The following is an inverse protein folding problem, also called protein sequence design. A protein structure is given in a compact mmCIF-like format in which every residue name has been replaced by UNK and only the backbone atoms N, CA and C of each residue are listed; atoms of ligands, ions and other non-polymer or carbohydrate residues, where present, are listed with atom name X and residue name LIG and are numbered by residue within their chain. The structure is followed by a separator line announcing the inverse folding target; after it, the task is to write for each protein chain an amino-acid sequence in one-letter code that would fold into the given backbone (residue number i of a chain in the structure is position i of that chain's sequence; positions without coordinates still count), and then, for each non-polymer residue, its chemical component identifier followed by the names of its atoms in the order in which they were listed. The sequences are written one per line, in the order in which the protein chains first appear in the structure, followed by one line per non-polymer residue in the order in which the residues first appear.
data_IF_533968193023
#
_entry.id   IF_533968193023
#
_cell.length_a   1.000
_cell.length_b   1.000
_cell.length_c   1.000
_cell.angle_alpha   90.00
_cell.angle_beta   90.00
_cell.angle_gamma   90.00
#
_symmetry.space_group_name_H-M   'P 1'
#
loop_
_entity.id
_entity.type
_entity.pdbx_description
1 polymer ?
#
# COMPACT_ATOMS: atom_id res chain seq x y z
N UNK A 1 -6.27 -19.39 0.28
CA UNK A 1 -7.33 -18.28 0.27
C UNK A 1 -7.31 -16.91 -0.05
N UNK A 2 -6.88 -16.57 -1.12
CA UNK A 2 -6.48 -15.15 -1.49
C UNK A 2 -6.38 -14.58 -2.64
N UNK A 3 -7.30 -15.19 -3.99
CA UNK A 3 -7.03 -14.63 -5.00
C UNK A 3 -8.00 -13.94 -5.44
N UNK A 4 -9.32 -14.73 -4.77
CA UNK A 4 -10.76 -14.52 -5.65
C UNK A 4 -10.82 -12.97 -5.28
N UNK A 5 -10.56 -12.75 -3.96
CA UNK A 5 -10.54 -10.64 -4.19
C UNK A 5 -9.92 -9.80 -4.62
N UNK A 6 -9.21 -10.55 -5.05
CA UNK A 6 -8.28 -9.77 -5.77
C UNK A 6 -9.04 -9.16 -7.30
N UNK A 7 -9.02 -10.28 -8.17
CA UNK A 7 -9.71 -10.32 -8.91
C UNK A 7 -10.99 -9.48 -8.89
N UNK A 8 -11.56 -9.78 -7.95
CA UNK A 8 -12.99 -9.00 -7.65
C UNK A 8 -12.83 -8.08 -7.49
N UNK A 9 -11.74 -7.34 -6.60
CA UNK A 9 -11.65 -5.85 -6.68
C UNK A 9 -10.96 -5.10 -8.02
N UNK A 10 -10.10 -5.70 -8.93
CA UNK A 10 -9.51 -5.05 -9.86
C UNK A 10 -10.76 -4.85 -10.70
N UNK A 11 -11.75 -5.09 -10.84
CA UNK A 11 -13.43 -4.79 -12.18
C UNK A 11 -13.90 -3.91 -11.20
N UNK A 12 -13.77 -3.61 -9.62
CA UNK A 12 -14.71 -2.76 -9.37
C UNK A 12 -14.10 -0.86 -9.61
N UNK A 13 -15.40 -0.18 -9.96
CA UNK A 13 -14.87 1.45 -9.83
C UNK A 13 -14.83 2.23 -8.09
N UNK A 14 -13.66 2.95 -8.50
CA UNK A 14 -13.51 3.56 -6.75
C UNK A 14 -13.88 3.74 -5.61
N UNK A 15 -15.18 3.79 -6.32
CA UNK A 15 -16.35 4.17 -5.03
C UNK A 15 -16.36 2.78 -4.44
N UNK A 16 -17.03 1.86 -5.66
CA UNK A 16 -17.50 0.52 -5.00
C UNK A 16 -16.18 -0.50 -4.25
N UNK A 17 -14.86 -0.08 -4.47
CA UNK A 17 -14.16 -0.60 -3.76
C UNK A 17 -13.58 0.02 -2.30
N UNK A 18 -14.16 1.23 -2.16
CA UNK A 18 -13.79 1.89 -0.83
C UNK A 18 -15.36 0.90 0.08
N UNK A 19 -16.23 0.22 -0.43
CA UNK A 19 -17.32 -0.04 0.17
C UNK A 19 -17.55 -1.71 0.07
N UNK A 20 -16.16 -2.61 -0.14
CA UNK A 20 -16.19 -3.57 -0.30
C UNK A 20 -15.94 -4.74 0.49
N UNK A 21 -14.91 -3.71 1.68
CA UNK A 21 -14.69 -4.29 3.05
C UNK A 21 -15.10 -3.26 3.87
N UNK A 22 -15.16 -3.23 5.11
CA UNK A 22 -15.65 -2.46 6.30
C UNK A 22 -14.51 -1.99 7.10
N UNK A 23 -13.10 -2.40 6.49
CA UNK A 23 -11.99 -1.73 6.81
C UNK A 23 -11.01 -1.13 6.23
N UNK A 24 -12.04 -0.85 4.80
CA UNK A 24 -10.99 0.36 3.56
C UNK A 24 -11.62 1.27 4.39
N UNK A 25 -10.60 2.60 4.03
CA UNK A 25 -10.31 3.87 4.11
C UNK A 25 -9.94 4.84 2.96
N UNK A 26 -11.08 5.64 2.89
CA UNK A 26 -10.56 6.66 1.62
C UNK A 26 -10.30 7.90 2.67
N UNK A 27 -8.86 8.06 1.99
CA UNK A 27 -7.82 9.00 2.57
C UNK A 27 -7.85 10.34 1.33
N UNK A 28 -8.72 11.79 1.73
CA UNK A 28 -7.64 12.79 0.76
C UNK A 28 -5.97 12.28 0.16
N UNK A 29 -5.80 12.83 -0.56
CA UNK A 29 -3.79 12.10 -1.15
C UNK A 29 -3.47 13.06 -0.57
N UNK A 30 -3.90 14.47 -0.08
CA UNK A 30 -3.23 15.80 0.36
C UNK A 30 -3.19 15.34 2.03
N UNK A 31 -4.09 14.77 2.41
CA UNK A 31 -3.48 14.06 3.97
C UNK A 31 -2.79 13.25 4.03
N UNK A 32 -2.13 12.76 2.86
CA UNK A 32 -1.21 11.57 3.36
C UNK A 32 -0.09 12.02 3.66
N UNK A 33 0.91 11.58 4.51
CA UNK A 33 2.27 12.08 5.08
C UNK A 33 3.76 10.94 4.80
N UNK A 34 2.86 9.53 5.08
CA UNK A 34 3.95 8.05 4.76
C UNK A 34 3.12 7.17 3.44
N UNK A 35 3.90 7.20 2.96
CA UNK A 35 4.32 6.11 1.96
C UNK A 35 5.28 4.56 2.42
N UNK A 36 5.40 3.55 3.35
CA UNK A 36 6.71 2.87 3.56
C UNK A 36 6.46 1.84 3.41
N UNK A 37 7.19 1.03 1.95
CA UNK A 37 6.98 -0.43 1.81
C UNK A 37 8.45 -1.08 1.87
N UNK A 38 8.11 -1.89 3.21
CA UNK A 38 8.82 -3.06 3.57
C UNK A 38 9.00 -4.33 2.60
N UNK A 39 9.79 -4.89 1.86
CA UNK A 39 10.30 -5.95 0.59
C UNK A 39 10.40 -7.47 1.97
N UNK A 40 9.43 -7.90 1.76
CA UNK A 40 9.82 -9.72 2.07
C UNK A 40 10.70 -9.98 1.76
N UNK A 41 11.84 -10.79 2.94
CA UNK A 41 12.44 -11.87 2.21
C UNK A 41 12.07 -13.07 2.69
N UNK A 42 13.22 -13.68 2.83
CA UNK A 42 12.63 -15.74 3.44
C UNK A 42 12.26 -15.58 4.26
N UNK A 43 12.35 -14.94 5.44
CA UNK A 43 12.35 -15.01 6.72
C UNK A 43 11.09 -14.51 7.14
N UNK A 44 11.19 -13.10 6.27
CA UNK A 44 10.39 -11.89 6.69
C UNK A 44 9.04 -11.06 5.67
N UNK A 45 7.81 -11.28 6.31
CA UNK A 45 6.12 -10.63 5.79
C UNK A 45 6.98 -9.33 4.83
N UNK A 46 6.12 -9.24 3.67
CA UNK A 46 6.35 -7.61 3.73
C UNK A 46 5.45 -7.08 3.98
N UNK A 47 5.53 -5.89 4.14
CA UNK A 47 4.45 -4.93 4.90
C UNK A 47 4.69 -3.24 3.86
N UNK A 48 3.32 -3.11 3.73
CA UNK A 48 3.04 -1.58 3.57
C UNK A 48 1.99 -1.03 4.10
N UNK A 49 2.93 0.29 4.86
CA UNK A 49 2.31 1.31 5.92
C UNK A 49 2.13 2.78 5.24
N UNK A 50 0.47 2.84 5.42
CA UNK A 50 0.52 4.46 4.90
C UNK A 50 -0.29 4.88 5.94
N UNK A 51 0.59 5.78 5.93
CA UNK A 51 0.15 7.37 7.20
C UNK A 51 -0.44 8.50 6.74
N UNK A 52 -1.30 9.13 7.33
CA UNK A 52 -1.88 10.34 7.29
C UNK A 52 -2.11 10.99 8.57
N UNK A 53 -2.86 12.04 8.73
CA UNK A 53 -2.72 13.10 9.49
C UNK A 53 -3.44 12.74 11.00
N UNK A 54 -4.60 11.53 10.66
CA UNK A 54 -5.19 11.30 11.61
C UNK A 54 -5.55 9.38 11.22
N UNK A 55 -4.53 9.29 11.07
CA UNK A 55 -4.23 7.57 11.34
C UNK A 55 -3.29 6.73 10.56
N UNK A 56 -3.31 5.49 10.32
CA UNK A 56 -2.56 4.82 9.99
C UNK A 56 -2.71 3.59 9.68
N UNK A 57 -2.62 2.98 8.54
CA UNK A 57 -3.08 1.62 7.76
C UNK A 57 -2.02 0.68 7.42
N UNK A 58 -1.89 -0.74 7.98
CA UNK A 58 -0.68 -1.40 7.57
C UNK A 58 -0.96 -2.94 6.88
N UNK A 59 -0.86 -3.10 5.49
CA UNK A 59 -0.88 -4.32 4.61
C UNK A 59 -0.10 -5.26 5.12
N UNK A 60 0.07 -6.41 5.56
CA UNK A 60 1.17 -7.26 5.36
C UNK A 60 0.92 -8.38 4.46
N UNK A 61 1.50 -9.03 3.77
CA UNK A 61 1.80 -10.13 3.20
C UNK A 61 2.67 -11.43 3.21
N UNK A 62 2.42 -12.34 3.43
CA UNK A 62 3.19 -13.49 2.68
C UNK A 62 4.23 -13.41 1.83
N UNK A 63 5.14 -14.44 1.62
CA UNK A 63 5.97 -14.68 0.51
C UNK A 63 5.84 -14.98 -0.52
N UNK A 64 4.64 -14.69 -1.04
CA UNK A 64 4.32 -14.59 -2.90
C UNK A 64 3.38 -13.58 -3.11
N UNK A 65 3.48 -12.53 -2.67
CA UNK A 65 3.01 -11.14 -3.26
C UNK A 65 3.18 -10.73 -4.26
N UNK A 66 2.69 -10.39 -5.49
CA UNK A 66 4.07 -9.31 -6.39
C UNK A 66 4.62 -7.98 -5.54
N UNK A 67 6.18 -8.27 -6.40
CA UNK A 67 7.11 -7.38 -6.17
C UNK A 67 6.13 -5.73 -6.18
N UNK A 68 5.91 -5.15 -5.12
CA UNK A 68 5.51 -3.79 -5.38
C UNK A 68 6.62 -2.77 -5.39
N UNK A 69 7.44 -2.75 -5.30
CA UNK A 69 9.00 -1.99 -5.10
C UNK A 69 8.91 -0.83 -6.22
N UNK A 70 8.67 -1.28 -7.36
CA UNK A 70 8.73 -0.22 -8.69
C UNK A 70 7.33 0.74 -8.83
N UNK A 71 6.24 -0.14 -8.23
CA UNK A 71 5.24 1.02 -8.16
C UNK A 71 5.22 2.01 -6.91
N UNK A 72 5.69 1.66 -5.62
CA UNK A 72 5.90 2.83 -4.95
C UNK A 72 6.82 3.38 -5.21
N UNK A 73 8.06 3.31 -5.62
CA UNK A 73 8.96 3.88 -6.08
C UNK A 73 8.71 4.75 -6.83
N UNK A 74 7.71 4.59 -7.87
CA UNK A 74 7.23 5.64 -8.51
C UNK A 74 6.50 7.01 -8.26
N UNK A 75 5.75 6.32 -7.00
CA UNK A 75 4.57 7.40 -6.24
C UNK A 75 5.73 8.51 -6.26
N UNK A 76 6.98 8.20 -5.39
CA UNK A 76 7.41 9.77 -4.91
C UNK A 76 7.54 11.09 -6.38
N UNK A 77 7.47 10.39 -7.27
CA UNK A 77 7.90 11.12 -8.76
C UNK A 77 6.54 11.63 -9.18
N UNK A 78 5.38 11.25 -8.88
CA UNK A 78 3.98 11.54 -9.38
C UNK A 78 3.55 12.95 -8.30
N UNK A 79 2.98 13.71 -10.08
CA UNK A 79 2.26 14.58 -9.29
C UNK A 79 1.05 14.24 -7.93
N UNK A 80 1.13 15.42 -7.06
CA UNK A 80 0.27 14.90 -6.23
C UNK A 80 0.74 14.39 -4.29
N UNK A 81 1.82 13.57 -4.36
CA UNK A 81 2.41 12.97 -4.13
C UNK A 81 4.27 13.60 -3.03
N UNK A 82 4.46 14.69 -3.98
CA UNK A 82 5.30 15.55 -3.26
C UNK A 82 5.50 16.15 -2.09
N UNK A 83 4.69 16.13 -1.59
CA UNK A 83 4.97 16.24 0.45
C UNK A 83 4.37 15.04 0.94
N UNK A 84 4.35 13.62 0.43
CA UNK A 84 4.64 12.35 0.71
C UNK A 84 5.83 11.46 0.98
N UNK A 85 6.29 11.25 2.39
CA UNK A 85 7.66 10.93 2.40
C UNK A 85 6.98 9.08 1.92
N UNK A 86 7.65 9.18 0.59
CA UNK A 86 7.72 7.60 0.15
C UNK A 86 8.67 6.72 0.52
N UNK A 87 9.17 5.72 0.83
CA UNK A 87 9.96 5.29 1.17
C UNK A 87 9.77 3.01 0.69
N UNK A 88 11.28 2.55 0.29
CA UNK A 88 11.30 1.07 -0.01
C UNK A 88 12.40 1.18 0.70
N UNK A 89 11.94 0.52 2.23
CA UNK A 89 13.19 0.09 3.52
C UNK A 89 13.48 -1.17 3.09
N UNK A 90 14.93 -1.28 2.46
CA UNK A 90 15.50 -2.49 1.63
C UNK A 90 16.77 -2.72 2.73
N UNK A 91 15.97 -2.55 4.15
CA UNK A 91 17.66 -2.78 5.59
C UNK A 91 17.63 -4.18 5.19
N UNK A 92 19.33 -4.22 4.46
CA UNK A 92 19.59 -5.32 4.68
C UNK A 92 20.37 -5.71 5.32
N UNK A 93 19.61 -7.18 5.87
CA UNK A 93 20.09 -7.86 6.95
C UNK A 93 21.21 -9.26 5.63
#
# INVERSE_FOLDING_TARGET
MGTYGREEIDELPPDAIAEFDDRNAVVPVGSLRTIRLRPGSWFRRSSLTVEWNDGKFSLESTNGSDPQEKLVSTLSARDGFEHVDVFVDRSLF
#
